data_IF_773941026983
#
_entry.id   IF_773941026983
#
_cell.length_a   1.000
_cell.length_b   1.000
_cell.length_c   1.000
_cell.angle_alpha   90.00
_cell.angle_beta   90.00
_cell.angle_gamma   90.00
#
_symmetry.space_group_name_H-M   'P 1'
#
loop_
_entity.id
_entity.type
_entity.pdbx_description
1 polymer ?
#
# COMPACT_ATOMS: atom_id res chain seq x y z
N UNK A 1 36.63 2.03 -23.60
CA UNK A 1 38.27 1.91 -23.33
C UNK A 1 37.97 1.95 -21.90
N UNK A 2 38.26 1.05 -21.41
CA UNK A 2 38.51 1.07 -19.78
C UNK A 2 39.32 1.32 -18.88
N UNK A 3 38.49 1.91 -17.85
CA UNK A 3 39.23 2.23 -16.57
C UNK A 3 38.86 1.55 -15.45
N UNK A 4 39.54 0.82 -14.82
CA UNK A 4 40.20 0.65 -13.70
C UNK A 4 38.95 1.05 -12.38
N UNK A 5 38.50 0.33 -11.37
CA UNK A 5 38.61 -0.11 -9.84
C UNK A 5 39.32 -1.33 -9.52
N UNK A 6 40.25 -1.32 -9.30
CA UNK A 6 40.74 -2.48 -8.64
C UNK A 6 40.61 -1.94 -6.79
N UNK A 7 39.94 -2.74 -6.13
CA UNK A 7 40.34 -2.23 -4.55
C UNK A 7 39.58 -3.08 -3.56
N UNK A 8 40.48 -3.89 -3.16
CA UNK A 8 40.68 -4.66 -1.60
C UNK A 8 40.65 -5.81 -1.72
N UNK A 9 41.36 -6.84 -1.97
CA UNK A 9 41.44 -8.04 -1.22
C UNK A 9 42.91 -8.30 -0.76
N UNK A 10 43.21 -7.40 0.50
CA UNK A 10 44.36 -7.51 1.17
C UNK A 10 43.68 -7.37 2.56
N UNK A 11 44.82 -8.24 3.26
CA UNK A 11 44.26 -8.11 5.04
C UNK A 11 42.91 -8.95 5.64
N UNK A 12 43.62 -10.29 5.44
CA UNK A 12 43.36 -11.54 6.56
C UNK A 12 44.75 -12.43 6.68
N UNK A 13 45.39 -11.87 8.35
CA UNK A 13 46.38 -12.47 8.36
C UNK A 13 46.70 -13.85 8.51
N UNK A 14 47.81 -13.53 8.38
CA UNK A 14 48.32 -15.30 8.53
C UNK A 14 49.29 -15.25 10.26
N UNK A 15 48.29 -16.30 10.40
CA UNK A 15 47.82 -16.57 11.48
C UNK A 15 47.58 -18.09 11.21
N UNK A 16 48.36 -19.00 11.24
CA UNK A 16 48.28 -20.21 11.18
C UNK A 16 47.61 -21.16 12.36
N UNK A 17 46.48 -21.01 12.43
CA UNK A 17 45.20 -21.51 13.12
C UNK A 17 45.81 -22.87 12.60
N UNK A 18 45.79 -23.55 14.49
CA UNK A 18 46.22 -25.02 14.39
C UNK A 18 45.30 -25.99 14.31
N UNK A 19 44.92 -26.76 13.01
CA UNK A 19 44.33 -27.59 12.52
C UNK A 19 44.97 -29.06 12.49
N UNK A 20 44.72 -29.23 13.74
CA UNK A 20 45.29 -30.70 14.48
C UNK A 20 44.40 -31.49 13.32
N UNK A 21 45.09 -32.98 12.96
CA UNK A 21 44.36 -34.05 12.98
C UNK A 21 43.08 -34.32 11.71
N UNK A 22 43.06 -33.82 10.93
CA UNK A 22 42.16 -34.52 9.60
C UNK A 22 42.98 -33.97 8.32
N UNK A 23 42.60 -35.70 8.31
CA UNK A 23 43.61 -35.72 6.41
C UNK A 23 42.76 -35.37 5.74
N UNK A 24 43.64 -35.20 4.51
CA UNK A 24 43.13 -33.78 3.43
C UNK A 24 41.72 -34.19 2.52
N UNK A 25 41.21 -35.56 2.56
CA UNK A 25 39.83 -35.82 2.36
C UNK A 25 38.42 -35.60 3.14
N UNK A 26 38.27 -35.07 4.30
CA UNK A 26 37.69 -34.74 5.07
C UNK A 26 36.84 -33.33 4.57
N UNK A 27 36.80 -32.58 3.18
CA UNK A 27 36.66 -31.24 3.07
C UNK A 27 35.26 -30.89 4.05
N UNK A 28 34.10 -31.67 4.62
CA UNK A 28 33.08 -31.43 5.16
C UNK A 28 33.38 -31.04 6.81
N UNK A 29 34.42 -31.97 7.38
CA UNK A 29 34.17 -31.53 8.57
C UNK A 29 35.49 -30.61 9.16
N UNK A 30 36.17 -30.18 8.11
CA UNK A 30 37.08 -28.95 8.13
C UNK A 30 35.98 -27.12 7.98
N UNK A 31 35.41 -27.41 7.00
CA UNK A 31 33.73 -26.37 6.85
C UNK A 31 33.11 -26.11 8.07
N UNK A 32 33.30 -27.03 8.68
CA UNK A 32 32.28 -27.03 9.64
C UNK A 32 33.16 -26.48 10.84
N UNK A 33 34.56 -26.34 10.99
CA UNK A 33 35.16 -26.05 12.47
C UNK A 33 35.65 -24.88 11.72
N UNK A 34 35.93 -24.43 10.72
CA UNK A 34 36.24 -23.18 10.20
C UNK A 34 34.92 -21.88 10.35
N UNK A 35 34.33 -22.34 10.11
CA UNK A 35 33.33 -21.67 10.33
C UNK A 35 31.83 -21.66 11.29
N UNK A 36 32.40 -22.41 12.00
CA UNK A 36 31.57 -22.66 13.65
C UNK A 36 30.03 -23.25 13.33
N UNK A 37 30.03 -24.07 12.71
CA UNK A 37 28.77 -24.23 11.99
C UNK A 37 28.19 -25.78 12.28
N UNK A 38 26.49 -26.28 13.01
CA UNK A 38 26.59 -27.78 13.18
C UNK A 38 26.75 -28.35 11.86
N UNK A 39 26.80 -29.82 11.92
CA UNK A 39 27.27 -30.43 10.76
C UNK A 39 25.31 -30.94 9.72
N UNK A 40 24.30 -30.49 10.69
CA UNK A 40 23.14 -30.54 10.37
C UNK A 40 23.02 -29.40 9.37
N UNK A 41 23.48 -28.20 10.02
CA UNK A 41 23.16 -26.95 8.85
C UNK A 41 24.78 -26.89 7.61
N UNK A 42 25.46 -27.52 7.52
CA UNK A 42 26.47 -27.61 6.75
C UNK A 42 25.64 -28.72 5.76
N UNK A 43 24.96 -29.84 6.25
CA UNK A 43 24.33 -30.92 5.13
C UNK A 43 22.86 -30.00 4.73
N UNK A 44 22.36 -29.58 5.24
CA UNK A 44 21.25 -28.49 4.53
C UNK A 44 21.97 -27.65 3.56
N UNK A 45 22.73 -26.59 3.76
CA UNK A 45 23.38 -26.05 2.98
C UNK A 45 23.86 -26.98 1.62
N UNK A 46 24.61 -27.84 2.02
CA UNK A 46 24.98 -28.57 0.61
C UNK A 46 23.89 -29.39 0.12
N UNK A 47 23.01 -29.38 0.43
CA UNK A 47 21.43 -29.89 0.10
C UNK A 47 21.16 -28.96 -1.48
N UNK A 48 20.66 -27.96 -0.37
CA UNK A 48 19.93 -26.37 -1.14
C UNK A 48 21.00 -26.12 -2.36
N UNK A 49 22.54 -26.07 -2.01
CA UNK A 49 23.54 -25.56 -3.48
C UNK A 49 23.25 -26.91 -4.34
N UNK A 50 22.84 -27.87 -3.89
CA UNK A 50 22.33 -29.09 -5.46
C UNK A 50 21.44 -29.20 -5.93
N UNK A 51 20.37 -28.33 -5.33
CA UNK A 51 19.19 -28.01 -5.95
C UNK A 51 18.75 -26.54 -6.60
N UNK A 52 19.93 -25.40 -6.26
CA UNK A 52 19.35 -24.08 -6.78
C UNK A 52 21.21 -23.72 -7.15
N UNK A 53 21.09 -23.68 -8.49
CA UNK A 53 22.25 -23.33 -9.32
C UNK A 53 22.82 -22.01 -8.78
N UNK A 54 22.97 -21.50 -7.26
CA UNK A 54 23.50 -20.39 -6.97
C UNK A 54 23.07 -20.34 -5.64
N UNK A 55 24.02 -20.01 -4.68
CA UNK A 55 24.23 -19.26 -3.19
C UNK A 55 22.96 -18.46 -3.00
N UNK A 56 21.66 -18.59 -2.81
CA UNK A 56 20.79 -17.70 -1.67
C UNK A 56 20.94 -17.73 -0.58
N UNK A 57 21.09 -16.70 0.28
CA UNK A 57 21.27 -15.97 1.90
C UNK A 57 19.50 -16.78 2.53
N UNK A 58 19.34 -17.61 3.26
CA UNK A 58 18.16 -17.85 3.79
C UNK A 58 16.97 -16.52 4.37
N UNK A 59 15.93 -16.30 3.09
CA UNK A 59 15.16 -15.45 3.85
C UNK A 59 14.31 -16.44 4.20
N UNK A 60 14.07 -16.15 5.49
CA UNK A 60 12.70 -16.66 5.97
C UNK A 60 11.38 -16.06 5.78
N UNK A 61 10.72 -16.78 5.09
CA UNK A 61 9.48 -16.74 4.73
C UNK A 61 8.52 -17.44 5.70
N UNK A 62 8.91 -16.90 7.01
CA UNK A 62 7.91 -17.19 7.89
C UNK A 62 5.79 -17.22 7.44
N UNK A 63 5.58 -18.89 7.35
CA UNK A 63 4.33 -18.76 6.87
C UNK A 63 3.16 -18.38 7.64
N UNK A 64 3.67 -17.71 8.34
CA UNK A 64 2.46 -17.31 9.61
C UNK A 64 1.79 -15.80 9.26
N UNK A 65 0.33 -15.67 9.17
CA UNK A 65 -0.12 -14.57 8.77
C UNK A 65 0.22 -13.63 9.95
N UNK A 66 0.63 -12.49 9.52
CA UNK A 66 0.64 -11.40 10.51
C UNK A 66 -0.80 -10.89 11.19
N UNK A 67 -0.89 -11.14 12.13
CA UNK A 67 -1.96 -10.57 12.68
C UNK A 67 -2.29 -9.34 12.96
N UNK A 68 -1.25 -8.33 12.74
CA UNK A 68 -0.77 -7.01 12.67
C UNK A 68 -1.53 -6.52 11.25
N UNK A 69 -1.52 -6.50 9.90
CA UNK A 69 -1.18 -6.32 9.47
C UNK A 69 -1.78 -7.92 7.90
N UNK A 70 -3.72 -7.79 8.69
CA UNK A 70 -4.53 -8.54 7.65
C UNK A 70 -4.57 -7.88 6.24
N UNK A 71 -5.28 -8.28 5.24
CA UNK A 71 -5.68 -7.68 4.32
C UNK A 71 -6.45 -6.61 3.84
N UNK A 72 -6.54 -5.96 3.08
CA UNK A 72 -7.03 -4.54 2.96
C UNK A 72 -8.75 -5.26 3.18
N UNK A 73 -9.32 -6.37 2.50
CA UNK A 73 -10.48 -6.27 2.00
C UNK A 73 -11.12 -6.78 4.45
N UNK A 74 -10.13 -7.54 5.09
CA UNK A 74 -10.30 -7.85 6.47
C UNK A 74 -10.49 -6.32 7.20
N UNK A 75 -9.30 -5.22 6.81
CA UNK A 75 -9.14 -4.09 7.22
C UNK A 75 -10.24 -3.71 7.12
N UNK A 76 -11.05 -3.63 5.86
CA UNK A 76 -12.59 -2.84 5.86
C UNK A 76 -13.29 -3.74 6.97
N UNK A 77 -13.79 -4.20 6.42
CA UNK A 77 -14.27 -5.53 7.49
C UNK A 77 -14.41 -4.71 9.22
N UNK A 78 -13.59 -4.93 9.33
CA UNK A 78 -13.06 -4.53 10.99
C UNK A 78 -13.35 -3.17 10.99
N UNK A 79 -12.96 -2.22 10.15
CA UNK A 79 -13.54 -0.70 10.39
C UNK A 79 -14.87 -0.93 10.33
N UNK A 80 -15.88 -1.46 9.10
CA UNK A 80 -17.21 -1.38 9.11
C UNK A 80 -18.15 -1.91 10.58
N UNK A 81 -17.33 -2.75 11.20
CA UNK A 81 -17.84 -2.98 12.86
C UNK A 81 -17.43 -2.24 13.34
N UNK A 82 -16.44 -1.44 13.88
CA UNK A 82 -16.26 0.11 14.52
C UNK A 82 -17.49 0.85 14.26
N UNK A 83 -17.66 1.23 13.30
CA UNK A 83 -18.51 2.18 12.62
C UNK A 83 -20.28 1.90 13.30
N UNK A 84 -19.84 0.65 12.98
CA UNK A 84 -21.38 -0.24 13.72
C UNK A 84 -21.86 0.38 15.10
N UNK A 85 -20.53 0.09 15.88
CA UNK A 85 -20.58 0.21 17.52
C UNK A 85 -20.88 1.52 17.53
N UNK A 86 -19.88 2.21 17.03
CA UNK A 86 -20.33 3.67 16.82
C UNK A 86 -22.06 4.28 16.62
N UNK A 87 -22.38 3.28 15.91
CA UNK A 87 -23.57 3.75 15.61
C UNK A 87 -24.68 3.65 16.33
N UNK A 88 -24.87 2.33 16.43
CA UNK A 88 -25.32 1.91 17.79
C UNK A 88 -25.22 2.28 19.51
N UNK A 89 -24.38 3.51 19.58
CA UNK A 89 -24.10 3.94 20.82
C UNK A 89 -23.33 2.76 21.55
N UNK A 90 -23.22 1.69 21.06
CA UNK A 90 -22.39 0.43 21.65
C UNK A 90 -21.35 1.00 22.75
N UNK A 91 -20.69 0.79 24.15
CA UNK A 91 -19.43 0.71 24.37
C UNK A 91 -18.75 -0.47 24.09
N UNK A 92 -17.43 0.30 23.20
CA UNK A 92 -16.84 -0.76 22.72
C UNK A 92 -15.25 -0.73 23.70
N UNK A 93 -14.92 -1.86 23.97
CA UNK A 93 -13.19 -2.05 24.73
C UNK A 93 -12.97 -3.21 23.51
N UNK A 94 -11.43 -2.72 23.78
CA UNK A 94 -10.56 -3.82 22.76
C UNK A 94 -11.09 -5.17 22.97
N UNK A 95 -11.52 -5.98 24.40
CA UNK A 95 -12.28 -7.00 24.44
C UNK A 95 -13.00 -7.68 23.65
N UNK A 96 -14.44 -6.66 23.94
CA UNK A 96 -15.47 -6.47 23.33
C UNK A 96 -15.48 -6.60 21.65
N UNK A 97 -14.90 -5.91 21.31
CA UNK A 97 -13.98 -6.30 19.85
C UNK A 97 -13.38 -7.17 18.79
N UNK A 98 -12.31 -7.60 20.03
CA UNK A 98 -12.14 -8.53 19.85
C UNK A 98 -12.70 -9.87 19.73
N UNK A 99 -13.65 -10.16 20.39
CA UNK A 99 -14.64 -10.82 20.78
C UNK A 99 -15.60 -11.44 20.08
N UNK A 100 -16.29 -9.87 19.49
CA UNK A 100 -17.06 -9.44 17.93
C UNK A 100 -16.34 -10.48 16.63
N UNK A 101 -14.93 -9.52 16.42
CA UNK A 101 -13.99 -9.82 15.31
C UNK A 101 -13.94 -11.15 15.11
N UNK A 102 -13.60 -12.28 16.37
CA UNK A 102 -13.28 -13.54 16.17
C UNK A 102 -14.90 -14.84 16.04
N UNK A 103 -16.08 -13.76 16.14
CA UNK A 103 -17.07 -14.42 16.39
C UNK A 103 -17.61 -14.77 15.13
N UNK A 104 -17.33 -13.37 14.50
CA UNK A 104 -17.50 -13.07 12.98
C UNK A 104 -16.39 -13.71 11.80
N UNK A 105 -15.51 -14.68 12.42
CA UNK A 105 -14.40 -14.67 11.64
C UNK A 105 -13.39 -14.16 11.12
N UNK A 106 -13.29 -12.75 11.85
CA UNK A 106 -12.41 -11.50 10.42
C UNK A 106 -11.10 -11.65 11.32
N UNK A 107 -10.82 -12.12 12.71
CA UNK A 107 -9.68 -11.50 13.24
C UNK A 107 -9.70 -12.82 14.32
N UNK A 108 -8.31 -13.56 14.27
CA UNK A 108 -7.46 -14.44 15.26
C UNK A 108 -6.27 -14.29 16.20
N UNK A 109 -6.13 -12.62 15.70
CA UNK A 109 -5.08 -12.15 16.61
C UNK A 109 -4.98 -12.19 18.39
N UNK A 110 -4.17 -11.50 19.06
CA UNK A 110 -4.38 -11.06 20.61
C UNK A 110 -4.58 -9.71 20.59
N UNK A 111 -4.75 -9.19 21.82
CA UNK A 111 -5.46 -7.89 22.10
C UNK A 111 -4.66 -7.18 22.00
N UNK A 112 -3.30 -7.68 21.80
CA UNK A 112 -1.99 -6.51 21.57
C UNK A 112 -1.62 -6.45 20.14
N UNK A 113 -2.17 -7.29 19.64
CA UNK A 113 -1.92 -7.44 18.05
C UNK A 113 -3.35 -6.75 17.31
N UNK A 114 -3.95 -6.64 17.67
CA UNK A 114 -5.13 -5.89 17.61
C UNK A 114 -5.31 -4.54 17.58
N UNK A 115 -4.98 -4.26 18.77
CA UNK A 115 -4.08 -2.79 19.43
C UNK A 115 -3.36 -2.03 18.09
N UNK A 116 -2.36 -2.81 18.31
CA UNK A 116 -1.29 -2.30 16.71
C UNK A 116 -2.06 -1.90 15.47
N UNK A 117 -3.00 -3.22 15.35
CA UNK A 117 -3.66 -3.09 14.11
C UNK A 117 -4.66 -1.82 13.93
N UNK A 118 -5.21 -1.66 14.97
CA UNK A 118 -6.25 -0.57 14.90
C UNK A 118 -5.49 0.71 14.75
N UNK A 119 -4.45 1.02 15.40
CA UNK A 119 -3.66 1.89 15.92
C UNK A 119 -3.21 2.17 14.22
N UNK A 120 -2.98 1.19 13.26
CA UNK A 120 -2.58 1.18 12.37
C UNK A 120 -3.33 1.19 10.75
N UNK A 121 -4.85 1.30 11.48
CA UNK A 121 -5.97 1.71 11.12
C UNK A 121 -6.49 3.05 11.50
N UNK A 122 -5.69 3.69 12.09
CA UNK A 122 -6.21 5.36 12.33
C UNK A 122 -7.07 5.38 13.82
N UNK A 123 -6.58 4.56 14.69
CA UNK A 123 -7.79 4.11 15.51
C UNK A 123 -6.41 4.17 16.75
N UNK A 124 -7.04 4.62 17.91
CA UNK A 124 -6.19 4.95 19.00
C UNK A 124 -7.14 4.32 20.24
N UNK A 125 -6.57 4.31 21.99
CA UNK A 125 -7.18 4.54 23.15
C UNK A 125 -7.29 5.24 23.63
N UNK A 126 -7.97 6.26 24.14
CA UNK A 126 -7.86 6.94 25.12
C UNK A 126 -8.51 6.57 26.61
N UNK A 127 -7.91 6.92 27.77
CA UNK A 127 -8.41 7.42 28.93
C UNK A 127 -9.13 8.08 29.39
N UNK A 128 -10.18 7.78 29.39
CA UNK A 128 -11.38 8.93 30.02
C UNK A 128 -11.91 8.34 31.47
N UNK A 129 -11.97 8.98 32.44
CA UNK A 129 -12.31 8.41 34.01
C UNK A 129 -11.74 6.33 34.35
N UNK A 130 -10.69 6.26 34.25
CA UNK A 130 -10.30 5.13 33.96
C UNK A 130 -10.76 3.93 33.29
N UNK A 131 -11.83 4.55 31.97
CA UNK A 131 -12.42 3.31 30.97
C UNK A 131 -11.34 4.02 29.85
N UNK A 132 -11.41 2.56 28.95
CA UNK A 132 -10.41 2.63 27.87
C UNK A 132 -11.70 2.96 26.50
N UNK A 133 -11.62 3.72 25.49
CA UNK A 133 -12.54 4.31 24.68
C UNK A 133 -10.87 4.28 23.20
N UNK A 134 -11.59 3.65 22.77
CA UNK A 134 -11.62 3.30 21.11
C UNK A 134 -11.99 4.82 20.29
N UNK A 135 -11.04 5.75 19.83
CA UNK A 135 -11.25 6.75 19.36
C UNK A 135 -10.48 6.77 17.82
N UNK A 136 -11.04 7.93 16.90
CA UNK A 136 -10.32 7.94 15.95
C UNK A 136 -9.44 8.65 15.63
N UNK A 137 -8.12 8.26 15.42
CA UNK A 137 -6.53 9.22 15.63
C UNK A 137 -7.25 10.80 15.00
N UNK A 138 -7.53 12.28 15.40
CA UNK A 138 -7.50 13.19 15.36
C UNK A 138 -7.19 13.55 13.85
N UNK A 139 -6.17 12.96 13.11
CA UNK A 139 -5.48 13.61 12.13
C UNK A 139 -5.92 12.90 10.91
N UNK A 140 -6.60 11.81 10.91
CA UNK A 140 -7.46 11.10 10.34
C UNK A 140 -9.20 12.07 10.50
N UNK A 141 -9.93 11.93 11.08
CA UNK A 141 -10.72 12.84 11.79
C UNK A 141 -10.65 14.22 11.17
N UNK A 142 -9.83 14.87 11.08
CA UNK A 142 -9.67 16.56 10.10
C UNK A 142 -9.46 15.98 8.83
N UNK A 143 -8.67 15.26 8.36
CA UNK A 143 -8.46 14.93 6.83
C UNK A 143 -9.93 14.43 6.28
N UNK A 144 -10.57 13.86 7.05
CA UNK A 144 -12.23 13.34 6.48
C UNK A 144 -12.86 14.84 6.70
N UNK A 145 -12.82 15.23 7.73
CA UNK A 145 -13.77 16.42 7.44
C UNK A 145 -13.15 17.11 6.35
N UNK A 146 -12.03 17.68 6.30
CA UNK A 146 -11.92 18.19 5.35
C UNK A 146 -12.17 17.65 3.55
N UNK A 147 -11.89 16.57 3.71
CA UNK A 147 -12.52 15.64 2.07
C UNK A 147 -13.96 16.08 2.06
N UNK A 148 -14.84 15.86 3.38
CA UNK A 148 -16.10 15.89 3.14
C UNK A 148 -16.69 17.18 2.75
N UNK A 149 -16.61 18.59 3.73
CA UNK A 149 -16.16 20.11 2.89
C UNK A 149 -16.36 20.14 1.32
N UNK A 150 -15.06 19.57 1.52
CA UNK A 150 -14.64 20.51 -0.48
C UNK A 150 -15.26 19.41 -1.11
N UNK A 151 -15.81 18.33 -0.64
CA UNK A 151 -16.23 17.75 -2.24
C UNK A 151 -17.87 18.31 -2.19
N UNK A 152 -18.73 18.34 -0.79
CA UNK A 152 -19.90 19.08 -0.65
C UNK A 152 -19.94 20.49 -1.11
N UNK A 153 -18.94 21.19 -0.92
CA UNK A 153 -18.66 22.42 -1.18
C UNK A 153 -18.41 22.43 -3.23
N UNK A 154 -18.25 21.34 -3.60
CA UNK A 154 -17.96 21.20 -5.16
C UNK A 154 -19.73 20.63 -5.69
N UNK A 155 -20.19 19.77 -4.86
CA UNK A 155 -21.00 19.41 -5.42
C UNK A 155 -22.36 20.38 -5.37
N UNK A 156 -22.00 20.88 -4.05
CA UNK A 156 -23.47 22.32 -4.53
C UNK A 156 -23.24 23.29 -5.25
N UNK A 157 -21.78 23.42 -5.51
CA UNK A 157 -21.55 24.85 -6.71
C UNK A 157 -22.45 25.11 -8.03
N UNK A 158 -22.55 26.24 -7.89
CA UNK A 158 -22.98 26.83 -9.02
C UNK A 158 -22.36 26.18 -10.41
N UNK A 159 -21.06 25.95 -10.20
CA UNK A 159 -20.08 25.16 -11.43
C UNK A 159 -19.35 24.76 -10.39
N UNK A 160 -19.67 23.29 -10.54
CA UNK A 160 -18.89 22.10 -9.93
C UNK A 160 -17.77 21.38 -11.13
N UNK A 161 -16.93 21.53 -10.53
CA UNK A 161 -16.04 20.16 -10.84
C UNK A 161 -16.38 18.90 -11.18
N UNK A 162 -16.07 18.33 -12.70
CA UNK A 162 -16.32 17.07 -13.01
C UNK A 162 -15.30 16.33 -11.88
N UNK A 163 -16.11 15.24 -11.06
CA UNK A 163 -14.97 14.54 -10.30
C UNK A 163 -14.09 13.24 -11.55
N UNK A 164 -12.91 12.75 -11.22
CA UNK A 164 -12.07 12.46 -12.18
C UNK A 164 -11.21 11.31 -10.95
N UNK A 165 -11.45 10.27 -10.57
CA UNK A 165 -11.27 9.15 -9.95
C UNK A 165 -9.80 8.53 -10.41
N UNK A 166 -8.83 8.74 -9.62
CA UNK A 166 -7.22 8.48 -10.29
C UNK A 166 -7.02 7.16 -8.63
N UNK A 167 -6.48 5.44 -9.11
CA UNK A 167 -6.11 4.61 -8.73
C UNK A 167 -5.47 3.47 -9.21
N UNK A 168 -4.49 2.86 -8.21
CA UNK A 168 -3.94 1.84 -8.72
C UNK A 168 -4.41 0.32 -8.37
N UNK A 169 -4.33 -0.18 -9.37
CA UNK A 169 -4.86 -1.45 -8.80
C UNK A 169 -3.07 -3.00 -9.32
N UNK A 170 -3.32 -4.38 -8.84
CA UNK A 170 -2.40 -5.12 -9.42
C UNK A 170 -3.69 -6.04 -9.62
N UNK A 171 -3.11 -6.80 -10.85
CA UNK A 171 -3.21 -8.49 -11.13
C UNK A 171 -1.99 -9.23 -11.60
N UNK A 172 -1.84 -10.60 -12.02
CA UNK A 172 -1.17 -11.70 -11.94
C UNK A 172 -1.44 -12.19 -13.03
N UNK A 173 -0.67 -12.30 -14.12
CA UNK A 173 -0.90 -12.84 -15.27
C UNK A 173 -1.69 -14.70 -15.69
N UNK A 174 -2.10 -15.29 -14.03
CA UNK A 174 -2.75 -16.25 -13.97
C UNK A 174 -3.97 -16.26 -13.64
N UNK A 175 -4.10 -14.56 -13.46
CA UNK A 175 -5.62 -14.38 -12.46
C UNK A 175 -4.94 -14.34 -11.32
N UNK A 176 -6.36 -13.91 -10.43
CA UNK A 176 -6.23 -13.28 -8.46
C UNK A 176 -6.42 -14.96 -7.81
N UNK A 177 -6.38 -15.93 -8.74
CA UNK A 177 -6.70 -17.50 -7.90
C UNK A 177 -8.00 -18.09 -7.90
N UNK A 178 -8.99 -16.97 -7.71
CA UNK A 178 -10.36 -16.94 -7.90
C UNK A 178 -10.87 -18.16 -8.99
N UNK A 179 -11.15 -19.52 -8.74
CA UNK A 179 -11.51 -20.02 -9.48
C UNK A 179 -13.31 -19.66 -9.63
N UNK A 180 -14.18 -20.29 -10.28
CA UNK A 180 -15.61 -20.33 -10.24
C UNK A 180 -15.48 -21.79 -9.89
N UNK A 181 -16.88 -22.31 -9.46
CA UNK A 181 -17.28 -23.49 -8.57
C UNK A 181 -17.48 -24.29 -9.95
N UNK A 182 -15.74 -25.22 -10.13
CA UNK A 182 -15.78 -26.46 -10.64
C UNK A 182 -17.07 -27.48 -10.21
N UNK A 183 -18.03 -27.84 -10.50
CA UNK A 183 -18.74 -29.18 -10.10
C UNK A 183 -18.24 -30.15 -10.49
N UNK A 184 -17.35 -30.33 -11.18
CA UNK A 184 -16.30 -31.56 -11.66
C UNK A 184 -15.20 -31.31 -10.42
N UNK A 185 -15.20 -31.81 -9.49
CA UNK A 185 -14.01 -32.64 -8.73
C UNK A 185 -15.23 -33.21 -7.51
N UNK A 186 -14.57 -34.41 -7.49
CA UNK A 186 -15.88 -35.80 -7.09
C UNK A 186 -15.33 -35.52 -5.41
N UNK A 187 -16.35 -35.07 -4.54
CA UNK A 187 -16.06 -35.34 -3.22
C UNK A 187 -15.26 -34.20 -1.90
N UNK A 188 -14.82 -32.83 -2.27
CA UNK A 188 -15.05 -31.95 -1.74
C UNK A 188 -14.62 -30.79 -2.45
N UNK A 189 -15.95 -30.06 -1.89
CA UNK A 189 -15.91 -28.34 -1.76
C UNK A 189 -15.27 -27.60 -0.82
N UNK A 190 -13.76 -27.58 -1.70
CA UNK A 190 -12.60 -26.95 -0.51
C UNK A 190 -12.35 -25.98 -2.22
N UNK A 191 -12.16 -24.55 -1.57
CA UNK A 191 -11.62 -23.10 -2.43
C UNK A 191 -10.49 -23.51 -2.10
N UNK A 192 -9.36 -24.46 -2.64
CA UNK A 192 -8.14 -24.01 -2.31
C UNK A 192 -7.75 -22.67 -3.04
N UNK A 193 -7.29 -21.51 -2.30
CA UNK A 193 -6.48 -20.35 -2.79
C UNK A 193 -5.53 -20.90 -2.99
N UNK A 194 -5.20 -21.31 -4.36
CA UNK A 194 -3.54 -21.20 -5.00
C UNK A 194 -2.81 -19.65 -4.69
N UNK A 195 -1.52 -19.96 -4.57
CA UNK A 195 -0.95 -18.49 -4.33
C UNK A 195 -1.07 -17.98 -5.13
N UNK A 196 -1.18 -16.85 -5.65
CA UNK A 196 -1.18 -15.84 -6.93
C UNK A 196 -0.05 -16.10 -7.99
N UNK A 197 0.03 -16.70 -9.02
CA UNK A 197 0.80 -17.39 -9.97
C UNK A 197 1.22 -16.35 -11.25
N UNK A 198 2.63 -16.50 -11.56
CA UNK A 198 3.36 -15.47 -12.62
C UNK A 198 3.72 -14.40 -12.03
N UNK A 199 4.15 -13.46 -13.28
CA UNK A 199 4.33 -12.17 -13.01
C UNK A 199 2.84 -10.70 -12.60
N UNK A 200 3.58 -9.73 -11.65
CA UNK A 200 2.30 -8.96 -11.38
C UNK A 200 2.26 -8.22 -12.35
N UNK A 201 1.46 -7.89 -12.86
CA UNK A 201 1.17 -6.39 -12.85
C UNK A 201 0.40 -5.29 -11.72
N UNK A 202 0.88 -4.25 -12.48
CA UNK A 202 0.48 -2.66 -11.69
C UNK A 202 -0.03 -2.02 -13.15
N UNK A 203 -1.46 -1.51 -12.38
CA UNK A 203 -2.70 -0.80 -13.48
C UNK A 203 -2.62 0.57 -12.96
N UNK A 204 -2.52 1.59 -13.23
CA UNK A 204 -2.93 2.82 -12.98
C UNK A 204 -3.99 3.27 -14.11
N UNK A 205 -4.70 4.01 -14.19
CA UNK A 205 -6.14 5.10 -14.49
C UNK A 205 -6.70 5.97 -14.09
N UNK A 206 -6.99 7.14 -14.52
CA UNK A 206 -8.31 7.86 -14.08
C UNK A 206 -9.82 7.36 -14.94
N UNK A 207 -10.88 7.45 -14.01
CA UNK A 207 -11.74 8.19 -14.92
C UNK A 207 -12.95 8.46 -14.38
N UNK A 208 -14.26 8.91 -14.32
CA UNK A 208 -15.38 9.08 -13.54
C UNK A 208 -16.64 9.05 -14.59
N UNK A 209 -17.80 9.74 -14.11
CA UNK A 209 -18.86 9.28 -14.68
C UNK A 209 -19.12 9.16 -15.93
N UNK A 210 -18.26 10.16 -17.03
CA UNK A 210 -18.63 9.86 -18.12
C UNK A 210 -17.22 9.07 -18.96
N UNK A 211 -17.17 7.81 -18.06
CA UNK A 211 -16.12 6.96 -18.62
C UNK A 211 -14.42 7.07 -18.45
N UNK A 212 -13.59 6.49 -18.62
CA UNK A 212 -12.63 6.71 -18.51
C UNK A 212 -11.65 8.02 -19.37
N UNK A 213 -10.53 8.09 -18.74
CA UNK A 213 -10.11 9.62 -19.67
C UNK A 213 -9.48 9.40 -20.93
N UNK A 214 -9.54 9.04 -21.99
CA UNK A 214 -8.75 8.38 -22.78
C UNK A 214 -6.91 8.57 -22.64
N UNK A 215 -6.74 7.70 -23.37
CA UNK A 215 -5.27 7.18 -22.87
C UNK A 215 -4.47 8.13 -21.76
N UNK A 216 -5.62 7.68 -20.61
CA UNK A 216 -4.82 7.72 -18.85
C UNK A 216 -4.40 6.60 -18.33
N UNK A 217 -4.61 5.75 -18.95
CA UNK A 217 -4.47 4.19 -18.69
C UNK A 217 -2.89 3.84 -18.59
N UNK A 218 -2.18 3.33 -17.53
CA UNK A 218 -0.82 2.44 -17.31
C UNK A 218 -0.59 0.98 -17.07
N UNK A 219 -0.55 0.30 -18.07
CA UNK A 219 -0.29 -1.13 -17.18
C UNK A 219 1.51 -0.99 -17.62
N UNK A 220 2.37 -1.69 -16.35
CA UNK A 220 3.40 -1.77 -15.76
C UNK A 220 3.49 -3.14 -15.38
N UNK A 221 4.07 -3.65 -15.59
CA UNK A 221 4.95 -5.52 -15.11
C UNK A 221 5.89 -5.15 -14.21
N UNK A 222 4.95 -5.59 -12.95
CA UNK A 222 5.77 -5.64 -11.83
C UNK A 222 7.00 -6.83 -11.60
N UNK A 223 8.26 -6.25 -11.07
CA UNK A 223 9.49 -7.34 -11.77
C UNK A 223 9.65 -7.85 -10.45
N UNK A 224 10.17 -9.48 -10.16
CA UNK A 224 11.09 -9.92 -8.86
C UNK A 224 12.47 -10.24 -9.27
N UNK A 225 12.68 -9.77 -10.49
CA UNK A 225 14.30 -10.13 -10.33
C UNK A 225 15.07 -8.49 -10.81
N UNK A 226 16.29 -8.74 -9.76
CA UNK A 226 16.87 -7.65 -9.81
C UNK A 226 17.75 -6.86 -11.20
N UNK A 227 17.83 -7.56 -12.08
CA UNK A 227 18.67 -7.61 -12.96
C UNK A 227 17.72 -6.68 -14.96
N UNK A 228 16.68 -5.88 -14.30
CA UNK A 228 15.72 -5.83 -15.48
C UNK A 228 16.09 -4.13 -15.41
N UNK A 229 16.96 -3.28 -16.39
CA UNK A 229 17.18 -2.52 -16.15
C UNK A 229 16.03 -1.51 -16.61
N UNK A 230 15.65 -0.25 -15.16
CA UNK A 230 14.89 1.04 -15.33
C UNK A 230 13.22 0.55 -15.68
N UNK A 231 12.20 1.01 -15.14
CA UNK A 231 10.94 1.23 -14.62
C UNK A 231 9.99 -0.13 -14.38
N UNK A 232 10.36 -0.70 -13.05
CA UNK A 232 9.73 -1.89 -12.85
C UNK A 232 9.12 -2.42 -11.43
N UNK A 233 8.97 -1.08 -10.26
CA UNK A 233 7.81 -0.69 -9.66
C UNK A 233 7.79 0.46 -9.58
N UNK A 234 5.93 0.43 -9.54
CA UNK A 234 5.46 2.36 -9.06
C UNK A 234 5.81 3.48 -8.13
N UNK A 235 6.81 4.54 -8.25
CA UNK A 235 7.58 4.89 -7.49
C UNK A 235 7.05 6.35 -7.95
N UNK A 236 6.84 7.37 -7.08
CA UNK A 236 7.25 8.71 -7.51
C UNK A 236 7.21 9.56 -8.64
N UNK A 237 8.85 9.16 -8.82
CA UNK A 237 9.13 9.42 -10.27
C UNK A 237 8.03 9.24 -11.34
N UNK A 238 7.70 7.65 -11.66
CA UNK A 238 7.30 6.80 -12.34
C UNK A 238 5.56 7.46 -12.24
N UNK A 239 5.22 7.75 -11.19
CA UNK A 239 3.81 8.34 -11.23
C UNK A 239 3.86 9.81 -11.38
N UNK A 240 4.55 10.79 -10.49
CA UNK A 240 4.54 12.05 -11.56
C UNK A 240 4.43 12.06 -12.87
N UNK A 241 5.20 11.32 -13.23
CA UNK A 241 5.61 11.32 -15.12
C UNK A 241 4.31 10.55 -15.77
N UNK A 242 3.55 9.80 -15.01
CA UNK A 242 2.30 9.38 -15.71
C UNK A 242 1.18 10.39 -14.90
N UNK A 243 0.88 11.47 -14.00
CA UNK A 243 0.09 11.95 -13.83
C UNK A 243 0.56 13.48 -15.11
N UNK A 244 1.34 13.62 -14.82
CA UNK A 244 1.62 14.44 -16.01
C UNK A 244 1.59 14.78 -17.45
N UNK A 245 1.96 13.36 -17.94
CA UNK A 245 1.75 13.11 -19.41
C UNK A 245 0.40 12.44 -19.83
N UNK A 246 0.33 11.38 -19.22
CA UNK A 246 -1.15 10.66 -19.43
C UNK A 246 -2.48 11.00 -18.75
N UNK A 247 -2.18 11.68 -17.72
CA UNK A 247 -3.34 11.78 -16.93
C UNK A 247 -3.96 13.66 -17.16
N UNK A 248 -2.90 14.70 -16.43
CA UNK A 248 -3.58 15.97 -17.01
C UNK A 248 -3.17 16.52 -18.34
N UNK A 249 -2.55 15.86 -19.38
CA UNK A 249 -2.51 16.05 -20.85
C UNK A 249 -4.04 15.68 -21.66
N UNK A 250 -4.58 14.53 -20.90
CA UNK A 250 -5.85 14.16 -21.67
C UNK A 250 -7.09 14.62 -20.76
N UNK A 251 -6.91 15.35 -19.71
CA UNK A 251 -8.43 16.17 -19.24
C UNK A 251 -8.23 17.46 -19.63
N UNK A 252 -9.29 17.29 -21.03
CA UNK A 252 -9.74 18.45 -21.44
C UNK A 252 -10.22 19.73 -21.04
N UNK A 253 -11.02 19.49 -19.73
CA UNK A 253 -11.82 20.87 -18.75
C UNK A 253 -11.41 20.45 -17.63
N UNK A 254 -11.82 21.71 -16.98
CA UNK A 254 -11.05 21.98 -15.39
C UNK A 254 -11.90 20.49 -15.14
N UNK A 255 -11.22 20.54 -14.14
CA UNK A 255 -11.72 18.41 -13.10
C UNK A 255 -11.17 18.67 -11.61
N UNK A 256 -11.72 18.07 -10.86
CA UNK A 256 -11.45 17.51 -9.79
C UNK A 256 -11.20 16.18 -9.62
N UNK A 257 -9.87 16.11 -9.47
CA UNK A 257 -9.04 14.56 -9.75
C UNK A 257 -8.96 14.39 -8.40
N UNK A 258 -9.24 13.11 -7.80
CA UNK A 258 -9.69 13.08 -6.31
C UNK A 258 -8.69 11.30 -6.82
N UNK A 259 -7.79 11.15 -5.29
CA UNK A 259 -6.80 9.84 -5.51
C UNK A 259 -6.70 9.73 -3.65
N UNK A 260 -5.65 8.43 -3.66
CA UNK A 260 -5.57 8.47 -1.96
C UNK A 260 -4.76 8.96 -1.50
N UNK A 261 -3.76 8.79 -0.77
CA UNK A 261 -2.51 9.16 -0.19
C UNK A 261 -1.94 8.19 -0.03
N UNK A 262 -1.85 7.53 -0.90
CA UNK A 262 0.14 6.87 -1.17
C UNK A 262 0.91 7.26 -1.20
N UNK A 263 2.48 6.96 -0.57
CA UNK A 263 3.77 7.52 0.08
C UNK A 263 3.87 8.41 -1.60
N UNK A 264 3.87 7.66 -2.64
CA UNK A 264 4.21 8.02 -4.42
C UNK A 264 3.50 9.18 -4.01
N UNK A 265 2.34 8.87 -4.02
CA UNK A 265 1.52 10.80 -4.56
C UNK A 265 1.93 11.59 -3.48
N UNK A 266 2.19 11.65 -2.50
CA UNK A 266 3.32 12.61 -1.56
C UNK A 266 4.41 13.42 -1.63
N UNK A 267 5.12 12.80 -2.86
CA UNK A 267 6.15 13.59 -3.32
C UNK A 267 6.17 15.35 -3.38
N UNK A 268 7.20 15.22 -2.33
CA UNK A 268 7.34 16.90 -1.85
C UNK A 268 8.68 17.54 -2.84
N UNK A 269 8.25 18.90 -3.30
CA UNK A 269 9.06 19.68 -3.90
C UNK A 269 10.17 19.89 -3.99
N UNK A 270 10.29 20.42 -2.34
CA UNK A 270 11.29 20.95 -1.11
C UNK A 270 11.08 19.63 -0.39
N UNK A 271 12.25 18.97 -0.60
CA UNK A 271 12.39 17.83 0.93
C UNK A 271 12.73 18.57 1.97
N UNK A 272 11.48 18.01 3.00
CA UNK A 272 12.31 18.55 4.46
C UNK A 272 13.04 18.03 5.63
N UNK A 273 13.44 18.30 5.89
CA UNK A 273 14.26 17.94 7.27
C UNK A 273 13.98 16.57 8.18
N UNK A 274 14.56 15.67 8.16
CA UNK A 274 14.57 13.88 8.53
C UNK A 274 15.46 13.80 9.81
N UNK A 275 15.29 13.22 10.44
CA UNK A 275 16.12 12.20 11.42
C UNK A 275 17.48 11.76 10.58
N UNK A 276 17.55 11.44 9.18
CA UNK A 276 18.11 10.50 8.24
C UNK A 276 19.28 11.75 8.00
N UNK A 277 18.55 12.53 7.59
CA UNK A 277 19.26 14.10 6.86
C UNK A 277 20.83 14.14 8.02
N UNK A 278 22.08 14.39 6.87
CA UNK A 278 23.72 14.26 7.27
C UNK A 278 22.92 16.56 7.78
N UNK A 279 24.42 16.80 8.68
CA UNK A 279 24.74 17.54 9.12
C UNK A 279 24.55 18.95 8.04
N UNK A 280 25.33 18.80 7.25
CA UNK A 280 25.30 19.46 5.80
C UNK A 280 23.82 20.12 5.17
N UNK A 281 22.94 18.74 5.31
CA UNK A 281 21.76 18.85 4.73
C UNK A 281 21.12 19.57 5.35
N UNK A 282 21.08 19.82 6.65
CA UNK A 282 20.00 20.77 7.76
C UNK A 282 20.59 22.14 7.55
N UNK A 283 21.92 22.17 7.33
CA UNK A 283 22.36 23.73 7.35
C UNK A 283 21.91 24.21 6.05
N UNK A 284 22.01 23.44 5.09
CA UNK A 284 22.30 24.00 3.68
C UNK A 284 20.84 24.14 3.32
N UNK A 285 19.27 23.20 4.28
CA UNK A 285 18.06 23.90 4.62
C UNK A 285 17.79 25.15 5.36
N UNK A 286 18.67 24.74 6.17
CA UNK A 286 18.28 26.02 7.05
C UNK A 286 18.94 27.72 6.47
N UNK A 287 19.68 27.65 6.09
CA UNK A 287 20.43 29.03 4.79
C UNK A 287 19.04 28.87 3.94
N UNK A 288 19.11 28.34 3.08
CA UNK A 288 18.03 28.17 2.00
C UNK A 288 16.52 28.99 2.23
N UNK A 289 16.10 28.40 3.99
CA UNK A 289 14.75 29.03 4.50
C UNK A 289 15.12 30.55 5.24
N UNK A 290 16.55 30.69 5.19
CA UNK A 290 16.44 32.08 5.72
C UNK A 290 16.45 31.91 7.50
N UNK A 291 17.02 30.35 8.10
CA UNK A 291 17.00 30.34 9.55
C UNK A 291 18.56 30.47 10.25
N UNK A 292 18.82 31.50 10.63
CA UNK A 292 19.85 31.51 11.49
C UNK A 292 20.54 30.40 12.48
N UNK A 293 21.75 29.57 12.76
CA UNK A 293 21.94 28.76 13.49
C UNK A 293 23.30 28.99 14.04
N UNK A 294 23.73 28.30 15.32
CA UNK A 294 24.87 28.95 15.81
C UNK A 294 26.20 27.79 14.84
N UNK A 295 27.00 28.24 15.48
CA UNK A 295 28.53 27.21 14.87
C UNK A 295 28.79 26.12 16.07
N UNK A 296 28.58 24.95 15.96
CA UNK A 296 28.81 24.16 16.80
C UNK A 296 27.62 23.93 17.51
N UNK A 297 25.93 23.74 16.82
CA UNK A 297 25.15 23.18 17.13
C UNK A 297 24.94 21.53 16.75
N UNK A 298 24.65 20.65 17.34
CA UNK A 298 24.48 19.32 17.06
C UNK A 298 23.54 19.14 15.79
N UNK A 299 23.38 17.95 15.21
CA UNK A 299 22.67 17.46 14.19
C UNK A 299 21.25 17.19 15.21
N UNK A 300 21.03 17.20 16.52
CA UNK A 300 19.76 16.63 16.85
C UNK A 300 19.34 18.58 17.14
N UNK A 301 20.17 19.53 17.84
CA UNK A 301 19.70 20.69 17.70
C UNK A 301 19.32 21.70 16.32
N UNK A 302 20.32 21.26 14.81
CA UNK A 302 19.98 21.63 13.79
C UNK A 302 19.02 20.89 13.16
N UNK A 303 18.14 19.46 13.67
CA UNK A 303 17.23 19.49 13.34
C UNK A 303 16.25 19.74 13.97
N UNK A 304 15.96 20.01 15.26
CA UNK A 304 15.03 20.43 16.41
C UNK A 304 14.69 21.94 15.36
N UNK A 305 15.32 23.11 15.45
CA UNK A 305 15.37 24.22 14.74
C UNK A 305 14.88 24.44 13.33
N UNK A 306 15.18 23.26 12.64
CA UNK A 306 14.68 23.35 11.58
C UNK A 306 13.60 22.54 11.30
N UNK A 307 12.87 21.75 12.57
CA UNK A 307 11.37 21.16 12.86
C UNK A 307 10.58 22.32 13.36
N UNK A 308 11.09 23.24 13.64
CA UNK A 308 10.37 24.66 14.43
C UNK A 308 9.84 25.25 12.93
N UNK A 309 10.88 25.63 12.22
CA UNK A 309 10.60 26.45 10.95
C UNK A 309 10.28 25.58 9.55
N UNK A 310 9.54 24.49 9.93
CA UNK A 310 9.37 23.82 8.96
C UNK A 310 7.94 24.61 8.07
N UNK A 311 7.93 24.55 6.69
CA UNK A 311 6.90 25.51 5.71
C UNK A 311 6.28 23.86 5.29
N UNK A 312 4.74 24.23 5.01
CA UNK A 312 3.88 23.49 4.54
C UNK A 312 4.27 22.43 3.37
N UNK A 313 4.61 21.13 3.70
CA UNK A 313 5.18 20.68 2.31
C UNK A 313 4.32 20.90 0.97
N UNK A 314 4.47 21.42 -0.03
CA UNK A 314 4.06 21.45 -1.14
C UNK A 314 4.39 20.12 -2.33
N UNK A 315 3.53 19.83 -2.67
CA UNK A 315 3.09 18.25 -3.16
C UNK A 315 3.65 18.41 -4.84
N UNK A 316 4.24 17.84 -5.37
CA UNK A 316 4.37 18.06 -6.91
C UNK A 316 3.35 17.69 -7.55
N UNK A 317 2.56 17.02 -7.30
CA UNK A 317 1.40 17.12 -8.22
C UNK A 317 0.08 18.44 -7.35
N UNK A 318 0.20 18.70 -6.71
CA UNK A 318 -0.53 20.30 -6.55
C UNK A 318 0.38 21.07 -7.36
N UNK A 319 1.77 21.05 -7.25
CA UNK A 319 2.18 22.46 -8.34
C UNK A 319 2.09 22.37 -9.53
N UNK A 320 1.74 20.94 -9.96
CA UNK A 320 1.62 20.33 -11.69
C UNK A 320 0.12 20.80 -12.29
N UNK A 321 -0.93 20.64 -10.76
CA UNK A 321 -2.04 21.57 -11.23
C UNK A 321 -2.27 23.28 -10.97
N UNK A 322 -1.21 23.93 -10.43
CA UNK A 322 -1.15 25.29 -10.26
C UNK A 322 -1.58 25.75 -11.13
N UNK A 323 -2.86 26.50 -11.58
CA UNK A 323 -2.64 27.41 -12.86
C UNK A 323 -3.74 27.03 -14.36
N UNK A 324 -3.90 25.06 -13.81
CA UNK A 324 -4.50 24.88 -15.14
C UNK A 324 -6.30 24.85 -15.21
N UNK A 325 -6.44 25.17 -13.78
CA UNK A 325 -7.91 25.00 -13.14
C UNK A 325 -8.18 23.49 -12.86
N UNK A 326 -7.90 22.47 -13.04
CA UNK A 326 -7.50 21.53 -12.20
C UNK A 326 -7.34 21.42 -10.52
N UNK A 327 -8.12 20.69 -10.03
CA UNK A 327 -8.24 20.76 -8.44
C UNK A 327 -7.64 19.53 -8.04
N UNK A 328 -7.20 18.93 -7.14
CA UNK A 328 -6.49 17.98 -6.88
C UNK A 328 -7.29 17.69 -4.94
N UNK A 329 -8.24 16.79 -4.28
CA UNK A 329 -9.05 16.41 -3.71
C UNK A 329 -8.53 14.79 -2.99
N UNK A 330 -7.60 14.52 -2.37
CA UNK A 330 -6.84 13.24 -1.58
C UNK A 330 -8.09 12.60 -0.93
N UNK A 331 -8.27 11.47 -0.74
CA UNK A 331 -9.04 11.13 0.10
C UNK A 331 -8.38 10.52 1.19
N UNK A 332 -9.39 10.78 2.65
CA UNK A 332 -9.28 10.48 3.73
C UNK A 332 -8.15 9.44 4.14
N UNK A 333 -7.20 8.24 4.84
CA UNK A 333 -6.94 6.94 5.28
C UNK A 333 -7.95 6.38 5.47
N UNK A 334 -7.90 5.33 5.02
CA UNK A 334 -8.68 3.86 5.17
C UNK A 334 -10.16 4.12 4.18
N UNK A 335 -10.27 5.01 3.81
CA UNK A 335 -11.60 5.59 2.44
C UNK A 335 -11.78 5.49 1.76
N UNK A 336 -11.08 4.33 1.12
CA UNK A 336 -11.30 3.59 -0.12
C UNK A 336 -12.77 3.28 -1.03
N UNK A 337 -13.30 2.99 0.21
CA UNK A 337 -14.72 2.95 -0.35
C UNK A 337 -15.38 4.56 -0.73
N UNK A 338 -15.43 5.93 -0.85
CA UNK A 338 -15.67 6.64 -1.44
C UNK A 338 -14.84 6.96 -2.69
N UNK A 339 -13.94 5.74 -3.42
CA UNK A 339 -13.19 6.03 -4.29
C UNK A 339 -14.23 4.70 -5.22
N UNK A 340 -14.74 5.14 -6.06
CA UNK A 340 -15.52 4.69 -7.15
C UNK A 340 -15.07 3.72 -8.18
N UNK A 341 -14.02 4.04 -8.06
CA UNK A 341 -12.49 3.62 -9.15
C UNK A 341 -12.53 1.88 -8.64
N UNK A 342 -12.32 1.86 -7.34
CA UNK A 342 -12.30 0.42 -6.58
C UNK A 342 -13.58 -0.52 -7.18
N UNK A 343 -15.03 -0.02 -6.90
CA UNK A 343 -16.11 -0.83 -7.89
C UNK A 343 -15.60 -1.38 -9.07
N UNK A 344 -15.17 -0.05 -9.62
CA UNK A 344 -14.82 -0.63 -11.43
C UNK A 344 -13.95 -1.53 -11.14
N UNK A 345 -12.74 -1.89 -10.65
CA UNK A 345 -11.32 -2.76 -10.30
C UNK A 345 -12.04 -4.08 -10.08
N UNK A 346 -13.37 -3.92 -9.45
CA UNK A 346 -14.10 -5.16 -8.80
C UNK A 346 -14.40 -5.53 -10.08
N UNK A 347 -14.93 -4.74 -10.83
CA UNK A 347 -15.14 -5.57 -12.46
C UNK A 347 -14.24 -6.07 -13.54
N UNK A 348 -13.73 -4.61 -13.57
CA UNK A 348 -12.42 -5.51 -14.60
C UNK A 348 -11.92 -6.63 -14.09
N UNK A 349 -11.47 -6.88 -13.03
CA UNK A 349 -10.66 -7.77 -12.48
C UNK A 349 -11.64 -9.30 -12.24
N UNK A 350 -13.08 -9.35 -12.22
CA UNK A 350 -13.81 -10.10 -12.57
C UNK A 350 -13.76 -10.86 -14.01
N UNK A 351 -14.13 -9.71 -15.02
CA UNK A 351 -13.92 -9.73 -16.30
C UNK A 351 -12.63 -10.53 -16.62
N UNK A 352 -11.52 -10.05 -16.08
CA UNK A 352 -10.19 -10.66 -16.28
C UNK A 352 -9.70 -11.85 -15.99
N UNK A 353 -10.23 -12.11 -14.49
CA UNK A 353 -9.95 -13.54 -14.49
C UNK A 353 -10.71 -14.66 -15.02
N UNK A 354 -12.11 -13.92 -15.25
CA UNK A 354 -12.86 -14.73 -16.12
C UNK A 354 -12.79 -15.31 -17.16
N UNK A 355 -11.55 -14.58 -18.07
CA UNK A 355 -11.08 -14.37 -19.57
C UNK A 355 -9.87 -14.49 -19.65
N UNK A 356 -8.62 -14.65 -18.61
CA UNK A 356 -7.19 -15.23 -18.53
C UNK A 356 -7.80 -16.39 -18.43
N UNK A 357 -7.19 -17.19 -20.00
CA UNK A 357 -6.97 -18.49 -19.96
C UNK A 357 -5.56 -19.47 -19.38
N UNK A 358 -6.36 -20.06 -18.47
CA UNK A 358 -5.37 -21.08 -18.22
C UNK A 358 -4.30 -21.54 -19.65
N UNK A 359 -3.27 -21.38 -20.23
CA UNK A 359 -2.87 -22.06 -20.68
C UNK A 359 -2.69 -23.66 -20.22
N UNK A 360 -3.99 -24.15 -21.27
CA UNK A 360 -4.14 -25.44 -21.00
C UNK A 360 -2.84 -26.04 -20.76
N UNK A 361 -2.88 -27.44 -19.59
CA UNK A 361 -1.80 -28.25 -19.45
C UNK A 361 -1.68 -28.82 -20.52
N UNK A 362 -2.65 -28.56 -21.56
CA UNK A 362 -1.90 -29.21 -23.50
C UNK A 362 -0.60 -29.30 -23.47
N UNK A 363 0.30 -28.43 -23.46
CA UNK A 363 1.92 -28.21 -23.85
C UNK A 363 2.18 -29.72 -23.14
N UNK A 364 2.23 -29.79 -21.53
CA UNK A 364 2.57 -30.75 -20.71
C UNK A 364 1.87 -32.00 -21.27
N UNK A 365 0.70 -32.53 -21.60
CA UNK A 365 -0.30 -33.62 -22.32
C UNK A 365 0.39 -33.96 -23.24
N UNK A 366 0.78 -33.30 -24.12
CA UNK A 366 1.18 -33.49 -25.73
C UNK A 366 2.31 -33.81 -25.31
N UNK A 367 3.69 -33.72 -24.85
CA UNK A 367 4.52 -34.09 -24.48
C UNK A 367 4.67 -35.41 -23.59
N UNK A 368 3.40 -35.51 -22.64
CA UNK A 368 3.92 -36.60 -21.91
C UNK A 368 2.97 -38.26 -22.64
N UNK A 369 1.92 -37.75 -23.70
CA UNK A 369 1.22 -38.63 -24.36
C UNK A 369 2.14 -38.95 -26.08
N UNK A 370 2.77 -38.14 -26.16
CA UNK A 370 3.33 -37.81 -28.06
C UNK A 370 4.66 -38.50 -28.04
N UNK A 371 5.45 -38.57 -26.56
CA UNK A 371 6.72 -38.87 -26.77
C UNK A 371 7.82 -38.30 -27.12
N UNK A 372 9.20 -38.19 -27.26
CA UNK A 372 9.90 -37.03 -27.86
C UNK A 372 10.60 -37.69 -29.46
N UNK A 373 9.59 -38.58 -29.78
CA UNK A 373 9.95 -39.17 -31.29
C UNK A 373 9.58 -39.53 -32.41
N UNK A 374 7.95 -38.48 -32.69
CA UNK A 374 7.26 -38.03 -33.39
C UNK A 374 7.78 -36.47 -34.26
N UNK A 375 8.22 -36.29 -33.88
CA UNK A 375 8.83 -34.67 -34.43
C UNK A 375 9.85 -34.56 -35.27
N UNK A 376 9.19 -35.27 -36.37
CA UNK A 376 9.68 -34.80 -37.80
C UNK A 376 11.03 -33.45 -37.92
N UNK A 377 11.50 -33.37 -38.23
CA UNK A 377 12.14 -32.14 -38.30
C UNK A 377 11.99 -31.28 -39.41
N UNK A 378 10.38 -30.49 -38.92
CA UNK A 378 10.47 -29.13 -39.80
C UNK A 378 11.41 -28.44 -38.82
N UNK A 379 12.60 -27.88 -40.25
CA UNK A 379 13.53 -26.93 -39.97
C UNK A 379 12.81 -25.70 -40.28
N UNK A 380 12.53 -25.29 -38.48
CA UNK A 380 12.19 -24.13 -38.14
C UNK A 380 13.49 -23.22 -38.28
N UNK A 381 13.26 -22.17 -39.64
CA UNK A 381 14.32 -21.08 -39.46
C UNK A 381 13.79 -19.98 -38.48
N UNK A 382 14.94 -19.21 -37.58
CA UNK A 382 15.05 -18.59 -36.98
C UNK A 382 14.02 -17.24 -38.53
N UNK A 383 13.02 -16.80 -38.07
CA UNK A 383 12.38 -14.98 -37.95
C UNK A 383 10.99 -15.20 -37.97
N UNK A 384 10.16 -14.45 -37.40
CA UNK A 384 8.90 -14.05 -37.38
C UNK A 384 8.13 -14.84 -36.62
N UNK A 385 7.50 -14.18 -35.69
CA UNK A 385 5.92 -14.04 -34.99
C UNK A 385 4.97 -14.76 -35.44
N UNK A 386 5.25 -15.67 -34.17
CA UNK A 386 3.97 -17.14 -34.27
C UNK A 386 3.15 -16.86 -33.49
N UNK A 387 1.98 -15.88 -33.86
CA UNK A 387 0.82 -15.77 -33.06
C UNK A 387 0.05 -16.78 -32.79
N UNK A 388 0.20 -17.41 -31.64
CA UNK A 388 -0.38 -18.92 -31.28
C UNK A 388 -1.96 -18.24 -31.45
N UNK A 389 -2.98 -18.69 -32.31
CA UNK A 389 -4.33 -18.47 -32.95
C UNK A 389 -5.09 -18.10 -31.57
N UNK A 390 -5.46 -17.13 -31.14
CA UNK A 390 -6.76 -17.07 -30.48
C UNK A 390 -6.14 -16.69 -28.46
N UNK A 391 -4.79 -16.95 -28.09
CA UNK A 391 -4.41 -16.28 -26.80
C UNK A 391 -4.23 -15.13 -26.37
N UNK A 392 -5.06 -14.47 -25.73
CA UNK A 392 -5.04 -13.15 -25.86
C UNK A 392 -3.97 -12.88 -24.75
N UNK A 393 -2.49 -12.04 -24.83
CA UNK A 393 -2.12 -11.43 -23.47
C UNK A 393 -2.69 -10.97 -22.27
N UNK A 394 -1.99 -11.06 -20.84
CA UNK A 394 -2.18 -10.39 -20.02
C UNK A 394 -2.90 -8.87 -19.78
N UNK A 395 -2.14 -8.29 -20.70
CA UNK A 395 -2.37 -6.49 -21.35
C UNK A 395 -3.73 -6.60 -22.47
N UNK A 396 -3.86 -7.41 -23.46
CA UNK A 396 -4.96 -7.58 -23.95
C UNK A 396 -6.18 -7.63 -23.25
N UNK A 397 -6.21 -8.62 -22.41
CA UNK A 397 -7.57 -8.60 -21.62
C UNK A 397 -7.69 -7.96 -20.87
N UNK A 398 -6.53 -7.45 -20.42
CA UNK A 398 -7.27 -5.81 -19.80
C UNK A 398 -7.31 -5.13 -19.95
N UNK A 399 -7.36 -4.75 -21.34
CA UNK A 399 -7.77 -4.09 -22.37
C UNK A 399 -9.10 -3.97 -22.26
N UNK A 400 -9.22 -4.97 -23.21
CA UNK A 400 -11.24 -6.22 -23.10
C UNK A 400 -12.13 -5.95 -22.23
N UNK A 401 -11.27 -6.32 -20.79
CA UNK A 401 -12.18 -5.57 -19.11
C UNK A 401 -12.01 -4.16 -19.24
N UNK A 402 -11.33 -3.21 -19.26
CA UNK A 402 -11.65 -1.94 -19.15
C UNK A 402 -13.02 -1.93 -20.59
N UNK A 403 -13.00 -2.03 -21.55
CA UNK A 403 -14.05 -1.51 -22.30
C UNK A 403 -15.33 -2.66 -22.16
N UNK A 404 -15.37 -3.33 -21.12
CA UNK A 404 -17.07 -3.67 -20.43
C UNK A 404 -16.89 -2.58 -19.21
N UNK A 405 -16.35 -1.42 -19.06
CA UNK A 405 -16.91 -0.91 -17.64
C UNK A 405 -17.18 0.00 -18.72
N UNK A 406 -18.51 0.61 -19.33
CA UNK A 406 -19.13 1.50 -20.13
C UNK A 406 -19.10 2.57 -18.89
N UNK A 407 -19.49 4.20 -19.80
CA UNK A 407 -19.60 4.99 -19.00
C UNK A 407 -21.07 5.36 -18.12
N UNK A 408 -22.29 4.11 -18.57
CA UNK A 408 -23.32 3.92 -17.40
C UNK A 408 -22.63 3.51 -16.07
N UNK A 409 -21.51 2.31 -16.63
CA UNK A 409 -21.45 1.52 -15.53
C UNK A 409 -20.75 2.46 -13.98
N UNK A 410 -19.66 3.17 -14.66
CA UNK A 410 -18.81 4.15 -14.07
C UNK A 410 -20.11 5.16 -13.46
N UNK A 411 -20.95 5.74 -14.52
CA UNK A 411 -22.04 6.85 -13.46
C UNK A 411 -22.45 6.16 -12.44
N UNK A 412 -22.86 4.63 -12.37
CA UNK A 412 -23.53 4.02 -11.34
C UNK A 412 -22.65 4.23 -10.08
N UNK A 413 -21.36 3.52 -10.36
CA UNK A 413 -19.99 3.66 -9.35
C UNK A 413 -20.06 4.79 -8.90
N UNK A 414 -20.21 6.13 -9.58
CA UNK A 414 -19.90 7.23 -9.09
C UNK A 414 -21.18 7.74 -8.17
N UNK A 415 -22.45 7.99 -8.84
CA UNK A 415 -23.99 7.71 -8.00
C UNK A 415 -23.70 7.15 -6.59
N UNK A 416 -23.40 5.90 -6.88
CA UNK A 416 -23.54 4.97 -5.15
C UNK A 416 -22.39 5.71 -4.36
N UNK A 417 -21.13 5.77 -4.63
CA UNK A 417 -19.85 6.72 -3.60
C UNK A 417 -20.66 8.03 -3.36
N UNK A 418 -20.76 8.74 -4.34
CA UNK A 418 -21.18 10.04 -3.89
C UNK A 418 -22.65 10.05 -2.94
N UNK A 419 -23.58 9.65 -2.91
CA UNK A 419 -24.32 8.72 -2.30
C UNK A 419 -23.66 9.03 -0.72
N UNK A 420 -23.11 7.56 -0.87
CA UNK A 420 -22.45 7.67 0.82
C UNK A 420 -21.31 8.96 1.49
N UNK A 421 -20.66 9.67 0.25
CA UNK A 421 -19.92 10.63 0.28
C UNK A 421 -21.17 11.57 1.50
N UNK A 422 -22.21 11.96 0.49
CA UNK A 422 -22.95 12.88 0.99
C UNK A 422 -23.71 12.40 2.41
N UNK A 423 -24.25 11.65 2.41
CA UNK A 423 -24.72 10.74 4.00
C UNK A 423 -23.80 11.00 5.10
N UNK A 424 -22.43 10.51 4.91
CA UNK A 424 -21.32 10.99 5.56
C UNK A 424 -21.64 12.37 5.92
N UNK A 425 -21.52 13.56 5.43
CA UNK A 425 -21.67 15.27 4.98
C UNK A 425 -22.18 15.51 6.13
N UNK A 426 -23.69 14.57 5.71
CA UNK A 426 -24.70 15.31 6.90
C UNK A 426 -24.58 14.49 8.05
N UNK A 427 -24.44 13.50 8.25
CA UNK A 427 -24.38 12.70 9.64
C UNK A 427 -23.22 13.22 10.75
N UNK A 428 -21.57 13.69 9.84
CA UNK A 428 -20.99 13.98 10.63
C UNK A 428 -20.05 15.49 10.78
N UNK A 429 -20.69 16.32 9.98
CA UNK A 429 -20.31 17.56 9.47
C UNK A 429 -21.35 19.17 9.56
N UNK A 430 -22.59 18.83 8.54
CA UNK A 430 -23.64 19.48 8.91
C UNK A 430 -24.39 19.52 10.11
N UNK A 431 -24.04 18.31 10.78
CA UNK A 431 -24.96 18.51 12.42
C UNK A 431 -24.32 19.10 13.09
N UNK A 432 -22.96 19.49 12.80
CA UNK A 432 -21.94 20.20 13.64
C UNK A 432 -21.98 21.69 13.25
N UNK A 433 -23.01 22.51 13.89
CA UNK A 433 -22.49 24.05 13.41
C UNK A 433 -20.60 24.50 13.25
N UNK A 434 -21.24 25.02 12.04
CA UNK A 434 -19.62 25.82 11.85
C UNK A 434 -18.62 26.06 12.26
N UNK A 435 -17.68 24.94 12.67
CA UNK A 435 -16.24 25.31 12.98
C UNK A 435 -15.49 25.80 11.90
N UNK A 436 -14.78 26.34 11.47
CA UNK A 436 -14.54 27.19 10.16
C UNK A 436 -12.90 26.80 10.64
N UNK A 437 -12.29 25.95 10.25
CA UNK A 437 -10.82 25.49 10.81
C UNK A 437 -10.21 25.95 9.52
N UNK A 438 -9.27 27.35 10.36
CA UNK A 438 -7.78 27.88 9.86
C UNK A 438 -7.45 26.68 9.40
N UNK A 439 -6.63 26.63 8.00
CA UNK A 439 -5.94 25.41 7.89
C UNK A 439 -4.27 26.12 8.30
N UNK A 440 -4.26 25.46 9.50
CA UNK A 440 -2.75 25.78 10.04
C UNK A 440 -2.58 24.07 10.59
N UNK A 441 -1.76 23.27 9.21
CA UNK A 441 -1.66 22.01 9.34
C UNK A 441 -0.39 21.81 10.31
N UNK A 442 -1.02 21.71 11.53
CA UNK A 442 0.05 20.79 12.94
C UNK A 442 -0.19 19.55 13.23
N UNK A 443 -0.40 18.28 11.85
CA UNK A 443 0.09 17.12 12.21
C UNK A 443 1.31 16.05 12.34
N UNK A 444 2.39 16.77 13.19
CA UNK A 444 3.48 16.30 13.50
C UNK A 444 2.71 14.94 14.92
N UNK A 445 3.03 13.82 14.43
CA UNK A 445 3.18 12.60 15.35
C UNK A 445 3.74 11.14 14.52
N UNK A 446 4.50 11.26 13.90
CA UNK A 446 5.37 9.97 13.25
C UNK A 446 6.58 10.10 13.23
N UNK A 447 6.95 9.97 14.42
CA UNK A 447 8.40 9.53 14.87
C UNK A 447 8.60 9.55 16.51
N UNK A 448 8.33 8.11 16.62
CA UNK A 448 8.79 8.01 18.26
C UNK A 448 9.38 6.12 18.17
N UNK A 449 10.41 6.35 17.65
CA UNK A 449 11.76 5.26 18.29
C UNK A 449 12.18 6.00 19.11
N UNK A 450 11.68 5.87 20.83
CA UNK A 450 12.37 5.93 22.10
C UNK A 450 11.54 5.38 23.08
N UNK A 451 11.54 4.43 24.20
CA UNK A 451 10.53 4.23 25.27
C UNK A 451 10.32 5.93 26.03
N UNK A 452 9.72 6.12 26.82
CA UNK A 452 9.17 7.06 27.77
C UNK A 452 10.23 7.30 29.02
N UNK A 453 11.04 8.02 29.13
CA UNK A 453 11.59 8.21 30.73
C UNK A 453 10.76 8.58 31.36
N UNK A 454 11.34 7.22 32.46
CA UNK A 454 10.11 6.81 34.20
C UNK A 454 10.62 8.38 34.84
N UNK A 455 9.42 8.52 35.54
CA UNK A 455 9.66 9.74 36.79
C UNK A 455 9.80 11.15 36.54
N UNK A 456 8.89 12.04 36.79
CA UNK A 456 8.40 13.14 37.25
C UNK A 456 7.44 13.94 37.75
N UNK A 457 6.35 14.59 38.36
CA UNK A 457 5.20 14.83 38.38
C UNK A 457 5.03 16.41 37.97
N UNK A 458 3.63 16.65 37.01
CA UNK A 458 2.87 17.65 37.26
C UNK A 458 3.12 18.88 37.26
N UNK A 459 2.80 19.39 36.68
CA UNK A 459 1.14 20.60 36.79
C UNK A 459 0.16 20.66 35.41
N UNK A 460 -1.14 20.45 36.36
CA UNK A 460 -2.32 20.45 35.51
C UNK A 460 -2.55 21.64 35.33
N UNK A 461 -3.02 21.42 32.95
CA UNK A 461 -3.31 22.51 32.91
C UNK A 461 -5.27 22.32 32.76
N UNK A 462 -6.24 22.39 33.13
CA UNK A 462 -7.71 22.55 33.13
C UNK A 462 -8.14 22.98 31.78
N UNK A 463 -8.40 21.79 30.81
CA UNK A 463 -9.65 21.83 30.01
C UNK A 463 -11.21 21.17 30.43
N UNK A 464 -12.13 22.33 30.67
CA UNK A 464 -13.40 21.90 31.02
C UNK A 464 -13.95 21.43 29.69
N UNK A 465 -14.55 20.32 29.97
CA UNK A 465 -15.48 19.45 28.91
C UNK A 465 -16.47 19.86 28.96
N UNK A 466 -17.13 19.30 27.93
CA UNK A 466 -19.03 18.72 27.66
C UNK A 466 -18.97 17.45 27.37
N UNK A 467 -19.40 16.99 28.67
CA UNK A 467 -19.96 15.58 28.74
C UNK A 467 -21.38 15.96 28.87
N UNK A 468 -22.05 14.61 27.85
CA UNK A 468 -23.35 15.15 27.45
C UNK A 468 -24.21 14.24 28.49
N UNK A 469 -24.75 14.85 28.96
CA UNK A 469 -25.67 14.48 30.30
C UNK A 469 -27.05 13.58 30.00
N UNK A 470 -26.76 11.96 30.09
CA UNK A 470 -27.75 11.40 30.52
C UNK A 470 -28.75 11.37 31.77
N UNK A 471 -29.39 11.77 31.68
CA UNK A 471 -30.49 12.13 32.39
C UNK A 471 -32.02 11.21 32.22
N UNK A 472 -32.45 9.93 32.74
CA UNK A 472 -33.59 9.57 32.76
C UNK A 472 -34.70 10.63 33.83
N UNK A 473 -36.06 10.91 33.25
CA UNK A 473 -36.52 11.39 33.96
C UNK A 473 -37.72 10.22 34.14
N UNK A 474 -37.61 10.27 35.76
CA UNK A 474 -38.53 9.03 36.33
C UNK A 474 -39.45 10.37 36.59
N UNK A 475 -41.02 10.57 36.15
CA UNK A 475 -42.20 11.05 36.65
C UNK A 475 -42.56 10.00 37.26
N UNK A 476 -43.36 10.59 39.06
CA UNK A 476 -44.62 10.15 39.80
C UNK A 476 -44.80 8.51 39.41
#
# INVERSE_FOLDING_TARGET
MHSTNNFVFEKLSTEKLPVEGFALHNAKARTKQCLNISEGSLKNYLRRAREEDAFSTPGSARGRANPTEPDEKTKEKITEVIYTFRKEKRHMTLSILRDELRAQNLYAGSLESLRILLYNLGFDFVVDNGTHFLREQPGVVLRRMHFLREFYKNHTSATPLDPKYQDETWTFEKGSGIKPRSWMTLGKSFQQRQATLGKRFIISHTGGAKGWVPNAGLFVKGVRDKNDDYHTEMNGETFNRHFKEDILANLKEPSLIIMDNAAYHRVQEEKQPTSNWRQRELKDWLDSNGVPYREGMTNADLLALARMHKVEPVLVTDKMVEGTGHKILRLPPYHSHWNPIELVWGITKRYYDSHISEVPCYTKYLETELGPKQFLPFRFHRTSNFTILGIKTPEQVWKDALETVTPEVWAECCNHTTKLILEAYENEVASRDEWVIHDNFDADDSDVDDPPPLDDPTPQVLINGLCMNLQTKRNV
#
